data_IF_841737774957
#
_entry.id   IF_841737774957
#
_cell.length_a   1.000
_cell.length_b   1.000
_cell.length_c   1.000
_cell.angle_alpha   90.00
_cell.angle_beta   90.00
_cell.angle_gamma   90.00
#
_symmetry.space_group_name_H-M   'P 1'
#
loop_
_entity.id
_entity.type
_entity.pdbx_description
1 polymer ?
#
# COMPACT_ATOMS: atom_id res chain seq x y z
N UNK A 1 -28.65 -36.00 -20.44
CA UNK A 1 -29.34 -35.46 -19.22
C UNK A 1 -29.78 -34.12 -19.16
N UNK A 2 -30.24 -33.63 -20.09
CA UNK A 2 -29.85 -32.34 -20.23
C UNK A 2 -31.36 -31.01 -19.40
N UNK A 3 -30.87 -30.08 -19.08
CA UNK A 3 -31.97 -28.80 -19.08
C UNK A 3 -31.07 -27.65 -18.74
N UNK A 4 -31.41 -26.91 -19.50
CA UNK A 4 -31.42 -25.68 -19.98
C UNK A 4 -32.84 -25.09 -20.29
N UNK A 5 -33.07 -24.44 -18.63
CA UNK A 5 -34.41 -23.30 -18.59
C UNK A 5 -33.91 -21.70 -18.74
N UNK A 6 -33.67 -21.15 -20.09
CA UNK A 6 -33.95 -19.84 -20.36
C UNK A 6 -35.71 -19.64 -20.08
N UNK A 7 -36.06 -17.80 -18.72
CA UNK A 7 -37.47 -17.72 -18.98
C UNK A 7 -36.90 -16.54 -19.89
N UNK A 8 -38.28 -16.22 -20.76
CA UNK A 8 -38.74 -15.03 -21.56
C UNK A 8 -39.96 -14.60 -20.57
N UNK A 9 -39.74 -13.47 -20.11
CA UNK A 9 -40.87 -13.25 -20.02
C UNK A 9 -41.41 -12.01 -21.29
N UNK A 10 -43.35 -12.79 -21.10
CA UNK A 10 -43.59 -12.02 -22.36
C UNK A 10 -44.47 -10.89 -21.89
N UNK A 11 -44.06 -9.56 -22.60
CA UNK A 11 -45.11 -8.37 -22.53
C UNK A 11 -46.37 -8.63 -22.63
N UNK A 12 -47.63 -8.36 -21.72
CA UNK A 12 -48.98 -8.72 -21.73
C UNK A 12 -49.22 -6.78 -21.93
N UNK A 13 -49.70 -6.26 -22.91
CA UNK A 13 -49.97 -4.53 -23.16
C UNK A 13 -51.85 -4.69 -22.43
N UNK A 14 -51.74 -3.91 -21.74
CA UNK A 14 -53.08 -3.68 -21.55
C UNK A 14 -53.18 -2.26 -22.08
N UNK A 15 -54.04 -1.41 -22.65
CA UNK A 15 -54.76 -0.20 -22.89
C UNK A 15 -55.68 0.38 -22.32
N UNK A 16 -55.55 1.46 -21.18
CA UNK A 16 -56.88 1.60 -20.66
C UNK A 16 -56.48 3.60 -21.23
N UNK A 17 -57.78 3.74 -20.75
CA UNK A 17 -58.05 5.57 -21.54
C UNK A 17 -57.58 6.83 -20.84
N UNK A 18 -57.75 7.33 -21.24
CA UNK A 18 -57.08 8.92 -21.17
C UNK A 18 -58.18 9.57 -20.55
N UNK A 19 -57.82 10.16 -19.31
CA UNK A 19 -58.45 11.46 -17.95
C UNK A 19 -57.21 12.06 -18.13
N UNK A 20 -57.40 13.36 -17.71
CA UNK A 20 -56.99 14.62 -17.58
C UNK A 20 -55.95 14.40 -16.41
N UNK A 21 -54.79 14.60 -16.22
CA UNK A 21 -53.44 14.29 -15.68
C UNK A 21 -53.41 14.90 -14.18
N UNK A 22 -53.06 14.29 -12.99
CA UNK A 22 -52.32 14.86 -12.72
C UNK A 22 -50.88 13.94 -12.47
N UNK A 23 -50.13 14.10 -12.96
CA UNK A 23 -48.73 13.44 -13.26
C UNK A 23 -48.01 12.95 -11.50
N UNK A 24 -48.47 12.35 -10.80
CA UNK A 24 -48.11 11.78 -9.80
C UNK A 24 -46.44 11.54 -9.77
N UNK A 25 -45.76 12.43 -9.41
CA UNK A 25 -44.49 11.94 -9.68
C UNK A 25 -43.93 10.80 -8.92
N UNK A 26 -43.22 9.10 -9.02
CA UNK A 26 -43.14 8.28 -8.70
C UNK A 26 -41.97 8.51 -6.99
N UNK A 27 -41.49 7.98 -6.07
CA UNK A 27 -41.52 8.23 -5.12
C UNK A 27 -39.73 8.08 -5.48
N UNK A 28 -38.99 9.43 -5.54
CA UNK A 28 -37.65 8.87 -6.01
C UNK A 28 -36.75 8.03 -4.66
N UNK A 29 -35.99 6.99 -5.61
CA UNK A 29 -35.57 5.81 -4.18
C UNK A 29 -34.65 6.73 -3.40
N UNK A 30 -34.78 6.25 -2.36
CA UNK A 30 -33.51 6.85 -1.28
C UNK A 30 -32.36 6.15 -1.73
N UNK A 31 -31.41 7.19 -1.84
CA UNK A 31 -29.67 6.50 -2.13
C UNK A 31 -29.20 5.30 -1.14
N UNK A 32 -29.40 4.18 -1.79
CA UNK A 32 -28.76 3.23 -0.66
C UNK A 32 -27.65 3.52 0.26
N UNK A 33 -27.51 3.53 1.59
CA UNK A 33 -26.22 4.39 1.94
C UNK A 33 -25.07 3.26 1.33
N UNK A 34 -24.01 4.14 0.47
CA UNK A 34 -23.07 3.40 0.17
C UNK A 34 -21.89 3.14 2.06
N UNK A 35 -22.08 2.34 2.15
CA UNK A 35 -20.71 1.79 3.13
C UNK A 35 -19.50 2.23 2.55
N UNK A 36 -19.17 3.49 3.45
CA UNK A 36 -17.83 4.46 3.17
C UNK A 36 -16.67 3.28 3.29
N UNK A 37 -16.87 2.05 2.76
CA UNK A 37 -15.49 1.59 3.23
C UNK A 37 -14.28 2.15 3.81
N UNK A 38 -14.01 1.86 4.80
CA UNK A 38 -12.83 2.43 5.92
C UNK A 38 -11.78 2.41 4.80
N UNK A 39 -10.76 3.17 4.08
CA UNK A 39 -10.02 3.20 3.25
C UNK A 39 -8.97 2.22 4.61
N UNK A 40 -8.54 1.25 3.29
CA UNK A 40 -7.40 0.18 3.83
C UNK A 40 -6.09 1.28 3.97
N UNK A 41 -5.73 1.30 5.38
CA UNK A 41 -4.66 1.84 6.16
C UNK A 41 -3.05 1.52 6.60
N UNK A 42 -2.12 1.36 5.96
CA UNK A 42 -0.86 0.93 6.95
C UNK A 42 -1.49 1.89 8.81
N UNK A 43 -1.48 0.21 9.40
CA UNK A 43 -1.18 0.76 10.80
C UNK A 43 -0.04 0.06 11.62
N UNK A 44 0.51 0.12 12.86
CA UNK A 44 1.57 -0.25 13.51
C UNK A 44 1.19 -0.34 14.80
N UNK A 45 2.18 -1.35 15.62
CA UNK A 45 2.91 -1.50 17.32
C UNK A 45 3.45 -1.51 17.32
N UNK A 46 4.54 -1.36 18.69
CA UNK A 46 5.63 -1.38 18.96
C UNK A 46 5.62 -2.28 20.39
N UNK A 47 6.19 -3.91 20.32
CA UNK A 47 6.48 -4.17 21.00
C UNK A 47 7.96 -3.78 21.94
N UNK A 48 7.38 -3.88 23.36
CA UNK A 48 7.97 -3.23 24.33
C UNK A 48 7.50 -3.85 26.04
N UNK A 49 9.15 -4.09 26.08
CA UNK A 49 9.59 -4.84 27.77
C UNK A 49 8.70 -4.46 28.70
N UNK A 50 8.29 -4.70 29.47
CA UNK A 50 7.40 -4.11 30.55
C UNK A 50 8.33 -3.29 31.75
N UNK A 51 9.47 -3.13 31.58
CA UNK A 51 10.17 -3.07 32.66
C UNK A 51 11.50 -2.46 31.66
N UNK A 52 11.53 -1.39 30.58
CA UNK A 52 12.47 -1.66 29.41
C UNK A 52 13.89 -1.08 30.25
N UNK A 53 14.94 -1.02 29.77
CA UNK A 53 16.28 -0.23 29.94
C UNK A 53 16.25 0.96 29.43
N UNK A 54 17.30 1.37 29.71
CA UNK A 54 17.41 3.21 29.43
C UNK A 54 17.71 2.96 28.13
N UNK A 55 18.38 1.78 27.21
CA UNK A 55 18.99 1.62 25.77
C UNK A 55 17.63 1.38 25.12
N UNK A 56 16.69 0.25 25.60
CA UNK A 56 15.58 0.24 25.13
C UNK A 56 14.32 1.42 24.87
N UNK A 57 14.34 1.77 25.74
CA UNK A 57 13.63 3.67 25.83
C UNK A 57 13.94 4.72 25.16
N UNK A 58 15.02 4.46 24.79
CA UNK A 58 15.81 5.33 23.18
C UNK A 58 15.68 4.94 22.28
N UNK A 59 15.81 3.52 22.29
CA UNK A 59 15.12 2.81 20.43
C UNK A 59 13.72 2.96 20.71
N UNK A 60 13.24 2.62 21.46
CA UNK A 60 11.25 2.69 21.22
C UNK A 60 11.78 4.20 21.11
N UNK A 61 12.16 5.26 20.95
CA UNK A 61 11.58 6.95 21.12
C UNK A 61 11.81 6.91 19.78
N UNK A 62 12.81 6.60 19.52
CA UNK A 62 13.22 6.70 17.87
C UNK A 62 12.41 6.07 16.76
N UNK A 63 12.06 4.53 17.18
CA UNK A 63 11.17 3.95 16.31
C UNK A 63 10.09 4.28 16.46
N UNK A 64 9.58 5.19 17.38
CA UNK A 64 7.93 5.90 17.11
C UNK A 64 8.46 6.72 16.61
N UNK A 65 9.19 7.86 16.37
CA UNK A 65 9.22 8.70 15.57
C UNK A 65 9.15 8.36 14.34
N UNK A 66 10.18 7.33 13.93
CA UNK A 66 10.54 7.34 12.69
C UNK A 66 9.04 6.28 12.03
N UNK A 67 8.36 5.41 12.57
CA UNK A 67 7.10 4.58 12.17
C UNK A 67 5.82 5.63 12.38
N UNK A 68 5.89 6.50 12.71
CA UNK A 68 4.58 7.67 12.71
C UNK A 68 5.09 8.57 11.94
N UNK A 69 5.82 8.62 11.74
CA UNK A 69 6.08 9.64 9.95
C UNK A 69 6.04 8.62 9.09
N UNK A 70 6.79 7.92 8.88
CA UNK A 70 6.19 6.48 7.60
C UNK A 70 5.52 6.41 7.32
N UNK A 71 4.22 5.50 8.50
CA UNK A 71 2.99 5.58 8.42
C UNK A 71 1.91 6.91 7.77
N UNK A 72 2.43 7.89 8.79
CA UNK A 72 1.38 9.23 8.17
C UNK A 72 2.08 9.24 6.70
N UNK A 73 3.24 9.15 6.23
CA UNK A 73 2.97 9.28 4.71
C UNK A 73 2.38 8.51 3.89
N UNK A 74 2.69 6.86 4.32
CA UNK A 74 2.25 6.23 3.50
C UNK A 74 0.72 6.42 3.66
N UNK A 75 0.18 6.46 4.46
CA UNK A 75 -1.43 7.00 4.42
C UNK A 75 -2.17 8.16 3.85
N UNK A 76 -1.51 9.05 3.71
CA UNK A 76 -1.18 10.12 3.55
C UNK A 76 -1.77 10.57 1.61
N UNK A 77 -0.37 8.97 1.42
CA UNK A 77 -0.17 9.23 -0.37
C UNK A 77 -0.50 7.78 -1.35
N UNK A 78 -1.17 6.96 -0.36
CA UNK A 78 -1.52 5.76 -0.48
C UNK A 78 -2.74 5.38 -0.09
N UNK A 79 -3.34 4.48 -0.83
CA UNK A 79 -4.79 3.39 0.05
C UNK A 79 -4.30 2.26 -0.16
N UNK A 80 -3.23 2.20 0.60
CA UNK A 80 -2.18 0.48 1.04
C UNK A 80 -2.63 0.05 2.55
N UNK A 81 -2.83 -1.02 3.02
CA UNK A 81 -3.60 -1.44 4.26
C UNK A 81 -2.39 -2.13 4.60
N UNK A 82 -1.84 -2.52 5.51
CA UNK A 82 -1.22 -3.75 6.41
C UNK A 82 -1.10 -3.37 8.14
N UNK A 83 -1.20 -4.41 8.36
CA UNK A 83 -0.79 -4.18 10.04
C UNK A 83 0.57 -4.61 10.33
N UNK A 84 0.92 -3.60 10.91
CA UNK A 84 2.64 -4.32 11.17
C UNK A 84 3.16 -4.17 12.44
N UNK A 85 3.52 -5.54 13.05
CA UNK A 85 4.33 -5.20 14.54
C UNK A 85 5.71 -5.18 14.66
N UNK A 86 5.93 -4.09 15.05
CA UNK A 86 7.60 -3.33 15.18
C UNK A 86 8.23 -4.01 16.67
N UNK A 87 9.59 -4.37 16.26
CA UNK A 87 10.36 -4.33 17.67
C UNK A 87 11.85 -4.02 17.46
N UNK A 88 12.28 -3.90 18.06
CA UNK A 88 13.83 -3.92 18.86
C UNK A 88 14.44 -5.10 19.19
N UNK A 89 15.38 -5.17 18.16
CA UNK A 89 16.63 -5.97 17.69
C UNK A 89 17.49 -6.22 18.06
N UNK A 90 18.74 -6.21 18.79
CA UNK A 90 19.73 -6.08 19.14
C UNK A 90 20.90 -6.86 18.38
N UNK A 91 20.43 -7.86 17.93
CA UNK A 91 21.06 -8.75 17.06
C UNK A 91 20.55 -8.47 15.85
N UNK A 92 19.92 -7.28 15.11
CA UNK A 92 19.91 -6.89 13.89
C UNK A 92 21.16 -6.02 13.60
N UNK A 93 21.74 -6.16 12.44
CA UNK A 93 22.50 -5.23 12.09
C UNK A 93 22.18 -3.80 11.67
N UNK A 94 20.56 -3.87 11.33
CA UNK A 94 20.00 -2.78 10.58
C UNK A 94 18.59 -2.54 11.14
N UNK A 95 17.78 -2.97 9.69
CA UNK A 95 16.45 -3.04 10.24
C UNK A 95 16.24 -4.38 9.24
N UNK A 96 14.83 -5.02 9.62
CA UNK A 96 14.72 -5.91 8.62
C UNK A 96 13.28 -6.05 8.31
N UNK A 97 11.91 -6.26 7.22
CA UNK A 97 11.10 -5.87 7.42
C UNK A 97 10.31 -7.52 6.55
N UNK A 98 9.58 -7.91 7.04
CA UNK A 98 8.71 -9.39 6.72
C UNK A 98 7.58 -8.94 6.09
N UNK A 99 7.16 -9.96 4.99
CA UNK A 99 5.91 -9.96 4.13
C UNK A 99 4.86 -9.96 5.17
N UNK A 100 5.23 -11.20 6.11
CA UNK A 100 4.29 -11.54 7.72
C UNK A 100 3.59 -10.17 8.27
N UNK A 101 4.34 -8.81 8.47
CA UNK A 101 3.87 -7.64 8.80
C UNK A 101 4.42 -7.36 10.13
N UNK A 102 6.01 -8.11 10.34
CA UNK A 102 6.98 -7.78 11.24
C UNK A 102 8.01 -6.64 10.95
N UNK A 103 8.77 -5.93 11.50
CA UNK A 103 9.43 -4.69 11.51
C UNK A 103 10.08 -5.31 12.40
N UNK A 104 11.86 -5.50 12.45
CA UNK A 104 12.63 -5.24 13.18
C UNK A 104 13.94 -4.30 13.25
N UNK A 105 14.11 -3.67 13.54
CA UNK A 105 15.12 -2.44 14.44
C UNK A 105 16.44 -2.70 15.60
N UNK A 106 17.46 -2.92 14.67
CA UNK A 106 18.67 -2.77 15.77
C UNK A 106 19.71 -1.68 16.13
N UNK A 107 20.01 -1.51 14.61
CA UNK A 107 21.11 -0.13 15.17
C UNK A 107 20.38 1.08 15.29
N UNK A 108 20.51 1.84 16.16
CA UNK A 108 20.17 3.13 16.09
C UNK A 108 20.03 4.24 14.94
N UNK A 109 21.37 4.26 14.07
CA UNK A 109 21.35 4.48 12.95
C UNK A 109 20.49 4.61 11.66
N UNK A 110 20.18 3.40 11.95
CA UNK A 110 18.97 3.00 11.40
C UNK A 110 17.38 3.02 11.71
N UNK A 111 17.40 3.83 13.04
CA UNK A 111 16.00 4.74 13.43
C UNK A 111 15.47 5.58 12.44
N UNK A 112 15.04 5.47 11.34
CA UNK A 112 15.04 6.94 10.42
C UNK A 112 14.14 6.36 9.50
N UNK A 113 13.05 7.97 9.56
CA UNK A 113 11.95 8.02 8.76
C UNK A 113 12.35 6.60 7.29
N UNK A 114 13.59 7.20 6.91
CA UNK A 114 13.62 6.52 5.69
C UNK A 114 13.69 4.86 5.95
N UNK A 115 14.57 4.39 6.82
CA UNK A 115 14.89 2.76 7.10
C UNK A 115 13.02 2.41 7.28
N UNK A 116 12.42 3.08 8.02
CA UNK A 116 11.40 2.60 8.07
C UNK A 116 10.23 2.73 7.01
N UNK A 117 10.19 3.76 5.73
CA UNK A 117 9.74 3.62 4.65
C UNK A 117 10.10 2.42 3.67
N UNK A 118 11.34 1.96 3.58
CA UNK A 118 11.72 0.88 2.70
C UNK A 118 11.38 -0.34 3.61
N UNK A 119 11.19 -0.52 5.16
CA UNK A 119 11.02 -1.36 5.65
C UNK A 119 9.78 -1.94 5.41
N UNK A 120 9.01 -0.71 5.76
CA UNK A 120 7.30 -0.71 5.73
C UNK A 120 6.96 -1.17 3.62
N UNK A 121 7.70 -1.24 2.69
CA UNK A 121 7.85 -1.68 1.67
C UNK A 121 8.05 -2.92 1.34
N UNK A 122 9.28 -3.55 2.04
CA UNK A 122 9.08 -4.91 2.24
C UNK A 122 8.17 -5.65 3.02
N UNK A 123 7.34 -5.17 3.60
CA UNK A 123 6.30 -5.85 4.43
C UNK A 123 4.83 -6.22 3.51
N UNK A 124 5.08 -4.79 2.44
CA UNK A 124 3.81 -4.57 1.85
C UNK A 124 4.44 -5.58 0.22
N UNK A 125 5.34 -6.12 0.50
CA UNK A 125 5.68 -7.32 -1.03
C UNK A 125 6.83 -7.34 -1.62
N UNK A 126 8.03 -5.91 -1.29
CA UNK A 126 9.31 -5.45 -2.40
C UNK A 126 10.08 -6.77 -1.98
N UNK A 127 10.62 -7.32 -2.78
CA UNK A 127 11.74 -8.26 -2.88
C UNK A 127 10.93 -9.25 -2.25
N UNK A 128 10.05 -10.05 -1.91
CA UNK A 128 9.54 -11.14 -0.83
C UNK A 128 8.42 -11.31 -1.81
N UNK A 129 7.45 -10.61 -2.23
CA UNK A 129 6.45 -11.58 -3.04
C UNK A 129 6.54 -12.26 -4.21
N UNK A 130 5.64 -13.37 -4.37
CA UNK A 130 5.42 -13.50 -5.99
C UNK A 130 5.46 -13.28 -7.06
N UNK A 131 4.91 -11.38 -6.83
CA UNK A 131 4.83 -10.62 -8.03
C UNK A 131 6.06 -9.96 -7.88
N UNK A 132 6.87 -9.94 -7.13
CA UNK A 132 7.82 -9.07 -7.18
C UNK A 132 8.86 -9.93 -7.89
N UNK A 133 8.71 -11.36 -8.00
CA UNK A 133 9.64 -12.21 -8.37
C UNK A 133 9.26 -12.20 -10.24
N UNK A 134 7.46 -12.46 -10.19
CA UNK A 134 7.39 -12.17 -11.31
C UNK A 134 7.59 -11.11 -12.37
N UNK A 135 7.38 -9.46 -11.77
CA UNK A 135 7.61 -8.43 -12.62
C UNK A 135 8.86 -7.43 -12.25
N UNK A 136 10.03 -7.92 -11.11
CA UNK A 136 11.25 -7.46 -10.53
C UNK A 136 12.34 -8.81 -11.41
N UNK A 137 11.97 -10.09 -11.42
CA UNK A 137 12.96 -11.07 -11.49
C UNK A 137 13.92 -11.04 -12.68
N UNK A 138 13.65 -9.81 -13.87
CA UNK A 138 14.89 -9.86 -14.70
C UNK A 138 15.22 -8.29 -14.40
N UNK A 139 15.94 -7.82 -13.37
CA UNK A 139 16.49 -6.90 -12.79
C UNK A 139 15.62 -5.52 -13.20
N UNK A 140 14.75 -5.39 -13.78
CA UNK A 140 13.86 -4.37 -14.51
C UNK A 140 12.41 -4.67 -14.18
N UNK A 141 11.69 -3.91 -13.04
CA UNK A 141 10.68 -3.86 -12.86
C UNK A 141 9.45 -3.30 -14.68
N UNK A 142 8.54 -4.33 -14.41
CA UNK A 142 8.10 -5.13 -15.78
C UNK A 142 6.27 -4.34 -15.73
N UNK A 143 5.95 -3.85 -14.69
CA UNK A 143 4.54 -3.28 -14.42
C UNK A 143 4.22 -2.01 -14.90
N UNK A 144 3.11 -2.04 -15.48
CA UNK A 144 2.63 -0.58 -15.80
C UNK A 144 2.80 0.65 -15.71
N UNK A 145 2.04 0.57 -14.47
CA UNK A 145 1.77 1.82 -13.80
C UNK A 145 3.37 2.36 -12.90
N UNK A 146 3.82 1.28 -12.23
CA UNK A 146 5.38 1.88 -11.56
C UNK A 146 6.01 2.38 -12.76
N UNK A 147 6.34 1.52 -13.81
CA UNK A 147 7.10 2.47 -15.23
C UNK A 147 6.39 3.50 -15.70
N UNK A 148 5.43 3.03 -15.50
CA UNK A 148 4.43 4.97 -16.40
C UNK A 148 5.08 5.90 -15.30
N UNK A 149 4.48 5.92 -13.55
CA UNK A 149 5.32 6.34 -12.77
C UNK A 149 7.12 7.12 -12.83
N UNK A 150 7.58 6.17 -13.01
CA UNK A 150 8.94 6.79 -12.85
C UNK A 150 9.21 7.66 -13.59
N UNK A 151 8.61 7.25 -15.47
CA UNK A 151 8.62 7.81 -16.44
C UNK A 151 8.07 9.38 -16.24
N UNK A 152 7.26 9.70 -15.61
CA UNK A 152 7.07 10.81 -15.21
C UNK A 152 7.72 11.73 -14.37
N UNK A 153 8.30 10.77 -13.26
CA UNK A 153 9.34 11.59 -12.64
C UNK A 153 10.63 11.97 -13.17
N UNK A 154 11.33 11.63 -14.07
CA UNK A 154 12.37 11.23 -14.62
C UNK A 154 12.72 11.44 -15.96
N UNK A 155 11.24 11.26 -16.72
CA UNK A 155 11.51 11.60 -18.39
C UNK A 155 11.05 10.28 -18.91
N UNK A 156 10.79 10.02 -20.51
CA UNK A 156 10.52 9.31 -21.10
C UNK A 156 11.02 7.91 -21.20
N UNK A 157 12.23 8.00 -20.71
CA UNK A 157 13.57 6.75 -20.83
C UNK A 157 13.78 6.24 -19.16
N UNK A 158 12.99 6.82 -18.32
CA UNK A 158 13.13 6.25 -17.34
C UNK A 158 12.74 4.72 -16.70
N UNK A 159 13.53 3.92 -16.41
CA UNK A 159 13.21 2.60 -15.56
C UNK A 159 13.38 2.48 -14.18
N UNK A 160 12.56 1.66 -13.71
CA UNK A 160 12.88 0.83 -12.73
C UNK A 160 13.63 -0.04 -12.22
N UNK A 161 14.73 0.00 -12.20
CA UNK A 161 15.63 -1.10 -11.98
C UNK A 161 15.50 -1.70 -10.53
N UNK A 162 15.60 -3.55 -10.46
CA UNK A 162 15.53 -4.17 -9.38
C UNK A 162 16.36 -5.13 -9.20
N UNK A 163 16.46 -5.73 -8.14
CA UNK A 163 17.56 -6.55 -7.82
C UNK A 163 17.99 -6.88 -5.98
N UNK A 164 18.26 -7.76 -5.64
CA UNK A 164 18.54 -8.44 -4.07
C UNK A 164 17.64 -8.08 -3.58
N UNK A 165 16.07 -7.66 -3.81
CA UNK A 165 15.23 -7.58 -2.99
C UNK A 165 14.56 -6.16 -2.95
N UNK A 166 16.01 -5.04 -3.81
CA UNK A 166 15.57 -3.60 -3.57
C UNK A 166 15.13 -3.15 -4.98
N UNK A 167 14.54 -1.93 -5.00
CA UNK A 167 14.29 -1.15 -6.34
C UNK A 167 15.30 0.22 -6.67
N UNK A 168 15.66 0.45 -7.78
CA UNK A 168 16.08 1.83 -7.85
C UNK A 168 15.13 2.27 -8.75
N UNK A 169 14.86 4.10 -9.22
CA UNK A 169 15.65 4.96 -7.97
C UNK A 169 14.49 4.53 -7.20
N UNK A 170 14.76 5.63 -6.22
CA UNK A 170 13.64 5.77 -4.67
C UNK A 170 13.46 4.41 -3.90
N UNK A 171 14.04 3.82 -4.49
CA UNK A 171 14.11 2.77 -3.26
C UNK A 171 14.35 2.62 -1.33
N UNK A 172 14.94 3.84 -1.85
CA UNK A 172 15.39 4.57 -0.13
C UNK A 172 16.52 3.41 0.57
N UNK A 173 17.57 2.97 -0.32
CA UNK A 173 18.45 1.70 0.55
C UNK A 173 19.31 2.41 1.06
N UNK A 174 19.45 3.75 0.69
CA UNK A 174 20.52 4.13 1.55
C UNK A 174 20.23 5.68 1.88
N UNK A 175 20.84 5.88 3.39
CA UNK A 175 20.47 7.56 3.93
C UNK A 175 20.42 8.70 3.36
N UNK A 176 21.55 8.56 2.40
CA UNK A 176 21.79 9.56 1.28
C UNK A 176 20.65 9.64 -0.08
N UNK A 177 20.06 8.76 -0.12
CA UNK A 177 18.71 8.80 -1.31
C UNK A 177 17.63 9.40 -0.21
N UNK A 178 17.45 10.08 0.79
CA UNK A 178 16.26 10.21 1.47
C UNK A 178 15.91 12.00 1.56
N UNK A 179 15.14 12.51 0.83
CA UNK A 179 14.95 13.51 0.73
C UNK A 179 13.26 13.53 0.68
N UNK A 180 12.52 14.92 0.99
CA UNK A 180 11.28 14.82 0.76
C UNK A 180 10.58 14.29 -0.40
N UNK A 181 10.98 14.75 -1.37
CA UNK A 181 10.47 13.67 -2.73
C UNK A 181 10.71 12.67 -2.73
N UNK A 182 11.87 12.38 -2.57
CA UNK A 182 12.19 10.96 -2.72
C UNK A 182 11.40 10.27 -1.42
N UNK A 183 10.93 10.54 -0.55
CA UNK A 183 10.14 9.56 0.28
C UNK A 183 8.62 9.74 -0.19
N UNK A 184 8.26 10.66 -0.79
CA UNK A 184 6.70 11.03 -1.37
C UNK A 184 6.67 9.52 -2.54
N UNK A 185 7.54 9.77 -3.78
CA UNK A 185 7.45 9.12 -4.73
C UNK A 185 7.92 7.57 -4.41
N UNK A 186 8.98 7.39 -3.27
CA UNK A 186 8.90 5.75 -2.84
C UNK A 186 7.12 5.47 -2.52
N UNK A 187 6.83 6.05 -1.51
CA UNK A 187 5.27 5.60 -1.38
C UNK A 187 4.25 5.44 -2.24
N UNK A 188 4.71 6.58 -3.88
CA UNK A 188 3.76 6.79 -4.80
C UNK A 188 4.17 5.17 -5.59
N UNK A 189 5.19 4.92 -5.60
CA UNK A 189 5.92 4.01 -6.95
C UNK A 189 5.46 2.34 -6.06
N UNK A 190 5.79 2.39 -4.60
CA UNK A 190 5.23 0.97 -4.12
C UNK A 190 3.55 0.80 -4.26
N UNK A 191 2.82 1.81 -4.15
CA UNK A 191 1.15 1.80 -4.39
C UNK A 191 1.34 1.51 -6.23
N UNK A 192 1.88 2.13 -6.95
CA UNK A 192 1.84 1.77 -8.15
C UNK A 192 2.23 0.02 -8.50
N UNK A 193 3.45 -0.09 -7.80
CA UNK A 193 4.06 -1.63 -7.73
C UNK A 193 2.74 -2.34 -7.18
N UNK A 194 1.77 -2.40 -6.04
CA UNK A 194 0.76 -2.88 -5.67
C UNK A 194 -0.15 -3.12 -6.49
N UNK A 195 -0.63 -2.02 -7.43
CA UNK A 195 -1.60 -2.16 -8.59
C UNK A 195 -1.00 -2.70 -9.56
N UNK A 196 0.35 -3.31 -9.99
CA UNK A 196 1.05 -4.23 -11.11
C UNK A 196 0.58 -5.02 -10.93
N UNK A 197 0.57 -5.81 -9.99
CA UNK A 197 0.27 -7.10 -8.90
C UNK A 197 1.81 -7.71 -8.06
N UNK A 198 2.26 -6.72 -7.61
CA UNK A 198 3.36 -6.95 -6.58
C UNK A 198 2.65 -8.00 -5.13
#
# INVERSE_FOLDING_TARGET
MPWRTTLAVTALAAALLAGPGVAQAAPKAAPVPQEQLAAATITWTLERASNPTADQQTAYNLITAAMNAAVARYNNLSDLGKSITVRYDPSVPTADGNLNGTIRFGNRSYMTERTALHEIAHTIGVGTSSGWSALGGSGTWTGAQATALVRQFDGSGAKLSTGGGHFWPYGLNYETEMSGTAADRHVQIVAAMVRDGL
#
